data_IF_974419051637
#
_entry.id   IF_974419051637
#
_cell.length_a   1.000
_cell.length_b   1.000
_cell.length_c   1.000
_cell.angle_alpha   90.00
_cell.angle_beta   90.00
_cell.angle_gamma   90.00
#
_symmetry.space_group_name_H-M   'P 1'
#
loop_
_entity.id
_entity.type
_entity.pdbx_description
1 polymer ?
#
# COMPACT_ATOMS: atom_id res chain seq x y z
N UNK A 1 -21.78 -53.02 -30.79
CA UNK A 1 -21.81 -51.74 -30.95
C UNK A 1 -22.48 -50.81 -30.45
N UNK A 2 -21.55 -50.22 -28.98
CA UNK A 2 -22.59 -49.86 -27.84
C UNK A 2 -22.05 -48.69 -27.42
N UNK A 3 -23.29 -47.75 -28.12
CA UNK A 3 -22.90 -46.23 -27.84
C UNK A 3 -22.88 -45.58 -26.57
N UNK A 4 -22.10 -44.82 -26.71
CA UNK A 4 -21.36 -44.07 -25.27
C UNK A 4 -22.26 -43.06 -25.64
N UNK A 5 -23.48 -42.43 -24.57
CA UNK A 5 -23.90 -41.06 -24.88
C UNK A 5 -23.27 -40.24 -23.56
N UNK A 6 -22.64 -39.17 -24.34
CA UNK A 6 -22.01 -38.25 -23.02
C UNK A 6 -23.09 -37.32 -23.06
N UNK A 7 -23.60 -37.52 -21.44
CA UNK A 7 -23.97 -36.52 -21.33
C UNK A 7 -23.38 -34.93 -20.68
N UNK A 8 -23.62 -34.17 -21.59
CA UNK A 8 -22.78 -32.65 -21.82
C UNK A 8 -23.44 -32.04 -19.99
N UNK A 9 -22.94 -32.05 -19.06
CA UNK A 9 -22.47 -31.18 -18.10
C UNK A 9 -22.72 -29.56 -18.47
N UNK A 10 -23.66 -29.05 -18.42
CA UNK A 10 -24.08 -27.60 -18.53
C UNK A 10 -23.33 -27.05 -17.45
N UNK A 11 -22.48 -26.27 -17.33
CA UNK A 11 -21.74 -25.06 -16.30
C UNK A 11 -23.06 -24.00 -16.10
N UNK A 12 -23.69 -24.44 -15.31
CA UNK A 12 -24.80 -23.22 -14.60
C UNK A 12 -23.67 -21.92 -14.63
N UNK A 13 -23.33 -21.07 -15.25
CA UNK A 13 -22.80 -19.94 -14.91
C UNK A 13 -23.81 -19.03 -13.75
N UNK A 14 -22.83 -18.83 -12.71
CA UNK A 14 -23.50 -18.65 -11.02
C UNK A 14 -23.61 -17.14 -11.35
N UNK A 15 -24.57 -16.59 -11.79
CA UNK A 15 -24.71 -15.35 -11.99
C UNK A 15 -24.44 -14.96 -10.54
N UNK A 16 -23.26 -13.74 -10.52
CA UNK A 16 -22.84 -13.22 -8.98
C UNK A 16 -24.13 -12.21 -8.82
N UNK A 17 -24.83 -11.73 -7.68
CA UNK A 17 -26.00 -10.99 -8.06
C UNK A 17 -25.27 -9.93 -7.84
N UNK A 18 -25.21 -8.41 -8.76
CA UNK A 18 -24.87 -8.06 -9.09
C UNK A 18 -25.57 -6.82 -8.36
N UNK A 19 -24.48 -6.23 -7.22
CA UNK A 19 -25.56 -5.05 -5.79
C UNK A 19 -25.95 -4.27 -7.27
N UNK A 20 -27.06 -3.34 -6.85
CA UNK A 20 -27.00 -2.13 -7.64
C UNK A 20 -26.20 -1.21 -7.19
N UNK A 21 -25.78 -0.74 -8.65
CA UNK A 21 -24.77 0.52 -8.19
C UNK A 21 -25.61 1.61 -7.89
N UNK A 22 -25.29 1.88 -6.86
CA UNK A 22 -25.71 3.37 -6.07
C UNK A 22 -25.24 4.20 -6.50
N UNK A 23 -25.42 5.04 -7.59
CA UNK A 23 -24.87 6.18 -8.46
C UNK A 23 -25.01 7.10 -7.57
N UNK A 24 -25.78 7.65 -6.48
CA UNK A 24 -25.82 8.36 -5.75
C UNK A 24 -24.91 8.57 -3.78
N UNK A 25 -24.60 9.79 -3.92
CA UNK A 25 -24.02 9.76 -2.57
C UNK A 25 -25.36 8.89 -1.34
N UNK A 26 -24.17 8.57 -0.58
CA UNK A 26 -24.99 8.00 0.94
C UNK A 26 -25.51 8.85 1.91
N UNK A 27 -25.06 10.11 1.72
CA UNK A 27 -25.68 11.45 2.95
C UNK A 27 -26.80 11.03 2.83
N UNK A 28 -27.94 11.42 3.75
CA UNK A 28 -29.14 11.49 3.89
C UNK A 28 -29.29 12.71 3.38
N UNK A 29 -30.91 12.98 2.03
CA UNK A 29 -31.18 13.82 1.58
C UNK A 29 -29.90 14.01 0.20
N UNK A 30 -28.80 13.81 -0.02
CA UNK A 30 -28.07 14.27 -1.02
C UNK A 30 -28.46 13.44 -2.26
N UNK A 31 -28.53 14.52 -3.26
CA UNK A 31 -29.15 14.09 -4.30
C UNK A 31 -27.48 13.95 -5.41
N UNK A 32 -26.16 14.11 -5.06
CA UNK A 32 -25.16 14.19 -6.10
C UNK A 32 -24.64 13.33 -6.30
N UNK A 33 -23.99 12.97 -7.60
CA UNK A 33 -23.59 11.42 -7.60
C UNK A 33 -22.31 11.48 -6.98
N UNK A 34 -22.75 10.22 -5.98
CA UNK A 34 -21.26 9.74 -5.31
C UNK A 34 -19.93 9.59 -6.55
N UNK A 35 -18.91 9.53 -5.39
CA UNK A 35 -17.48 9.59 -5.97
C UNK A 35 -17.13 8.29 -6.33
N UNK A 36 -15.91 8.22 -7.31
CA UNK A 36 -15.28 7.09 -8.03
C UNK A 36 -15.32 5.96 -6.59
N UNK A 37 -14.23 5.87 -5.79
CA UNK A 37 -14.00 5.61 -4.98
C UNK A 37 -14.78 5.03 -3.48
N UNK A 38 -15.65 5.42 -2.92
CA UNK A 38 -16.54 5.84 -1.80
C UNK A 38 -17.84 5.80 -2.29
N UNK A 39 -18.53 5.81 -1.02
CA UNK A 39 -20.42 5.93 -1.18
C UNK A 39 -20.39 7.68 -1.05
N UNK A 40 -19.62 8.27 -0.87
CA UNK A 40 -20.27 9.81 -0.52
C UNK A 40 -19.20 10.99 -1.95
N UNK A 41 -20.47 12.01 -1.74
CA UNK A 41 -19.81 12.75 -3.29
C UNK A 41 -18.52 13.63 -2.74
N UNK A 42 -18.14 14.17 -3.12
CA UNK A 42 -16.98 15.50 -3.18
C UNK A 42 -17.24 16.36 -2.08
N UNK A 43 -18.83 16.48 -1.83
CA UNK A 43 -18.90 17.83 -0.90
C UNK A 43 -18.90 16.89 0.66
N UNK A 44 -19.35 15.31 0.85
CA UNK A 44 -19.46 14.87 2.16
C UNK A 44 -18.41 13.68 2.09
N UNK A 45 -17.27 14.11 1.28
CA UNK A 45 -15.97 13.41 2.01
C UNK A 45 -15.71 12.57 0.86
N UNK A 46 -16.42 12.37 -0.42
CA UNK A 46 -15.63 11.62 -1.74
C UNK A 46 -14.73 11.83 -2.02
N UNK A 47 -13.99 10.42 -3.01
CA UNK A 47 -12.56 10.67 -3.08
C UNK A 47 -12.66 10.21 -4.38
N UNK A 48 -11.93 11.31 -4.96
CA UNK A 48 -11.79 10.86 -6.74
C UNK A 48 -10.56 11.02 -7.07
N UNK A 49 -9.89 10.88 -6.22
CA UNK A 49 -7.85 11.54 -6.61
C UNK A 49 -7.31 10.36 -7.65
N UNK A 50 -7.38 10.80 -8.63
CA UNK A 50 -6.41 10.38 -9.85
C UNK A 50 -5.11 9.94 -8.98
N UNK A 51 -4.43 10.70 -8.51
CA UNK A 51 -3.15 10.66 -7.95
C UNK A 51 -2.91 9.20 -7.28
N UNK A 52 -4.24 8.89 -6.19
CA UNK A 52 -4.47 7.47 -5.83
C UNK A 52 -3.98 6.26 -6.81
N UNK A 53 -5.14 6.49 -7.71
CA UNK A 53 -4.78 5.71 -8.91
C UNK A 53 -3.57 5.18 -9.22
N UNK A 54 -2.51 6.40 -9.79
CA UNK A 54 -1.04 6.52 -10.36
C UNK A 54 -0.33 5.83 -9.19
N UNK A 55 -0.67 5.68 -7.62
CA UNK A 55 0.18 5.67 -6.67
C UNK A 55 0.30 3.97 -6.34
N UNK A 56 -1.69 3.35 -6.58
CA UNK A 56 -1.64 1.92 -6.30
C UNK A 56 -1.23 1.14 -7.79
N UNK A 57 -1.15 2.05 -8.62
CA UNK A 57 -0.35 1.10 -10.21
C UNK A 57 1.29 0.57 -9.85
N UNK A 58 1.78 1.36 -9.53
CA UNK A 58 3.15 1.40 -9.50
C UNK A 58 3.60 0.51 -8.11
N UNK A 59 2.63 0.31 -7.14
CA UNK A 59 3.10 -0.76 -5.93
C UNK A 59 2.43 -2.15 -7.22
N UNK A 60 1.77 -2.10 -7.85
CA UNK A 60 1.43 -3.38 -8.45
C UNK A 60 2.11 -4.08 -9.61
N UNK A 61 3.52 -3.29 -10.00
CA UNK A 61 4.07 -3.45 -10.93
C UNK A 61 5.25 -4.70 -10.16
N UNK A 62 5.63 -5.75 -11.34
CA UNK A 62 6.59 -7.05 -11.14
C UNK A 62 8.10 -6.32 -10.03
N UNK A 63 8.47 -4.97 -10.62
CA UNK A 63 9.89 -4.73 -9.82
C UNK A 63 9.63 -4.35 -7.95
N UNK A 64 8.33 -3.93 -7.46
CA UNK A 64 8.09 -3.24 -6.59
C UNK A 64 7.62 -4.86 -5.89
N UNK A 65 6.96 -5.90 -6.68
CA UNK A 65 6.81 -7.23 -6.02
C UNK A 65 8.14 -8.04 -5.71
N UNK A 66 9.06 -8.26 -6.32
CA UNK A 66 10.27 -8.62 -6.16
C UNK A 66 10.97 -7.81 -4.87
N UNK A 67 11.10 -6.81 -4.93
CA UNK A 67 11.72 -6.35 -3.48
C UNK A 67 10.84 -6.24 -2.21
N UNK A 68 9.65 -6.09 -2.70
CA UNK A 68 8.93 -6.29 -1.47
C UNK A 68 8.78 -8.07 -0.75
N UNK A 69 9.60 -8.75 -1.63
CA UNK A 69 9.10 -10.72 -1.40
C UNK A 69 10.60 -10.32 -1.11
N UNK A 70 11.36 -9.55 -1.68
CA UNK A 70 13.15 -9.91 -1.01
C UNK A 70 13.43 -9.15 0.50
N UNK A 71 12.66 -7.92 0.63
CA UNK A 71 12.86 -7.47 1.77
C UNK A 71 12.15 -8.07 3.15
N UNK A 72 11.02 -8.85 3.11
CA UNK A 72 10.41 -9.75 3.85
C UNK A 72 10.95 -11.06 3.90
N UNK A 73 11.65 -11.42 2.93
CA UNK A 73 12.18 -12.82 3.32
C UNK A 73 13.44 -12.25 3.84
N UNK A 74 14.49 -11.14 4.17
CA UNK A 74 15.26 -10.83 4.64
C UNK A 74 15.00 -10.84 6.17
N UNK A 75 14.05 -10.11 6.25
CA UNK A 75 13.66 -8.91 7.21
C UNK A 75 12.22 -9.53 7.28
N UNK A 76 11.80 -10.50 8.37
CA UNK A 76 10.55 -10.96 8.40
C UNK A 76 10.02 -10.24 9.47
N UNK A 77 10.35 -9.32 10.41
CA UNK A 77 9.70 -9.25 11.76
C UNK A 77 9.83 -7.91 11.60
N UNK A 78 9.12 -7.09 12.39
CA UNK A 78 8.82 -5.60 12.28
C UNK A 78 10.39 -4.91 13.03
N UNK A 79 11.18 -3.78 12.32
CA UNK A 79 12.63 -3.38 12.48
C UNK A 79 12.42 -2.86 13.89
N UNK A 80 11.04 -1.80 13.77
CA UNK A 80 10.80 -0.73 14.53
C UNK A 80 10.78 -1.75 16.27
N UNK A 81 9.61 -2.68 16.01
CA UNK A 81 9.40 -3.41 16.75
C UNK A 81 10.89 -3.98 17.78
N UNK A 82 11.88 -4.61 16.97
CA UNK A 82 12.95 -4.94 17.28
C UNK A 82 13.60 -4.13 18.09
N UNK A 83 13.91 -2.74 17.81
CA UNK A 83 14.57 -1.99 18.04
C UNK A 83 14.11 -1.60 19.93
N UNK A 84 12.85 -1.90 19.93
CA UNK A 84 11.96 -1.96 20.96
C UNK A 84 12.20 -3.30 22.11
N UNK A 85 13.12 -3.98 21.20
CA UNK A 85 12.78 -5.00 22.38
C UNK A 85 11.85 -6.59 22.33
N UNK A 86 10.84 -6.13 20.94
CA UNK A 86 9.43 -6.50 21.02
C UNK A 86 9.46 -7.44 19.81
N UNK A 87 8.55 -8.62 19.28
CA UNK A 87 8.85 -9.35 18.25
C UNK A 87 7.62 -9.26 17.82
N UNK A 88 7.18 -8.77 16.59
CA UNK A 88 5.95 -9.01 15.48
C UNK A 88 6.35 -8.75 14.18
N UNK A 89 5.50 -9.22 13.60
CA UNK A 89 5.52 -9.86 11.82
C UNK A 89 5.41 -8.55 11.81
N UNK A 90 6.18 -8.51 10.57
CA UNK A 90 6.04 -7.32 9.46
C UNK A 90 5.21 -7.82 8.49
N UNK A 91 4.32 -6.25 8.00
CA UNK A 91 3.08 -6.69 7.40
C UNK A 91 3.25 -5.57 5.93
N UNK A 92 4.61 -4.84 6.06
CA UNK A 92 4.31 -3.53 5.37
C UNK A 92 6.02 -3.79 4.74
N UNK A 93 6.34 -3.05 3.61
CA UNK A 93 7.47 -3.02 3.14
C UNK A 93 7.44 -1.78 2.77
N UNK A 94 7.89 -0.79 3.42
CA UNK A 94 8.35 0.76 3.40
C UNK A 94 9.51 1.71 3.24
N UNK A 95 9.62 2.69 2.54
CA UNK A 95 10.53 3.49 2.00
C UNK A 95 10.82 4.19 3.32
N UNK A 96 12.62 4.48 3.20
CA UNK A 96 13.37 5.24 4.55
C UNK A 96 12.72 6.78 4.20
N UNK A 97 12.95 7.13 2.97
CA UNK A 97 12.47 8.16 2.81
C UNK A 97 10.92 8.04 1.53
N UNK A 98 9.99 8.61 2.25
CA UNK A 98 8.49 8.36 1.32
C UNK A 98 9.03 9.22 -0.12
N UNK A 99 8.82 8.48 -1.51
CA UNK A 99 9.36 8.40 -2.70
C UNK A 99 8.47 9.92 -3.30
N UNK A 100 7.42 9.90 -2.98
CA UNK A 100 6.00 10.76 -3.04
C UNK A 100 7.13 12.44 -2.55
N UNK A 101 7.80 12.61 -1.92
CA UNK A 101 8.49 13.65 -1.19
C UNK A 101 10.19 14.06 -2.42
N UNK A 102 10.51 12.68 -2.75
CA UNK A 102 11.75 12.86 -3.19
C UNK A 102 11.73 12.64 -4.70
N UNK A 103 11.09 11.93 -5.40
CA UNK A 103 10.32 11.93 -6.69
C UNK A 103 10.02 10.40 -6.72
N UNK A 104 9.59 10.54 -8.04
CA UNK A 104 9.66 9.04 -8.52
C UNK A 104 10.77 7.92 -8.84
N UNK A 105 12.14 8.66 -8.94
CA UNK A 105 13.20 7.51 -9.07
C UNK A 105 13.36 7.42 -8.06
N UNK A 106 13.21 7.73 -6.91
CA UNK A 106 13.14 7.16 -5.19
C UNK A 106 12.43 5.86 -5.01
N UNK A 107 11.55 5.37 -5.46
CA UNK A 107 10.17 4.58 -5.95
C UNK A 107 11.16 3.12 -5.34
N UNK A 108 11.93 3.22 -6.41
CA UNK A 108 13.30 1.58 -6.51
C UNK A 108 14.74 2.22 -5.55
N UNK A 109 14.93 3.36 -5.59
CA UNK A 109 16.30 3.93 -5.34
C UNK A 109 16.12 4.39 -3.80
N UNK A 110 16.09 3.49 -2.67
CA UNK A 110 15.80 4.11 -1.37
C UNK A 110 15.94 2.68 -0.56
N UNK A 111 16.12 3.02 0.76
CA UNK A 111 16.59 2.05 2.00
C UNK A 111 15.22 1.09 2.18
N UNK A 112 14.81 0.29 2.19
CA UNK A 112 13.69 -0.66 2.46
C UNK A 112 13.52 -0.83 3.88
N UNK A 113 12.21 -0.89 4.94
CA UNK A 113 12.22 -1.58 5.93
C UNK A 113 10.93 -2.34 5.93
N UNK A 114 10.76 -2.69 6.88
CA UNK A 114 10.11 -4.19 7.24
C UNK A 114 9.02 -3.99 8.53
N UNK A 115 8.09 -3.40 8.66
CA UNK A 115 7.15 -2.78 9.45
C UNK A 115 5.87 -3.54 9.79
N UNK A 116 5.49 -3.62 10.85
CA UNK A 116 4.02 -3.69 11.13
C UNK A 116 3.21 -2.33 10.70
N UNK A 117 2.17 -3.01 10.73
CA UNK A 117 0.78 -1.93 10.32
C UNK A 117 0.91 -0.96 11.41
N UNK A 118 1.22 -0.46 12.72
CA UNK A 118 1.10 0.66 13.60
C UNK A 118 2.39 1.04 13.67
N UNK A 119 3.71 0.17 13.22
CA UNK A 119 4.92 1.25 13.19
C UNK A 119 4.61 2.06 11.68
N UNK A 120 4.10 1.36 10.77
CA UNK A 120 4.11 2.06 9.56
C UNK A 120 2.82 2.73 9.52
N UNK A 121 2.20 2.73 10.37
CA UNK A 121 1.07 4.29 10.54
C UNK A 121 1.71 5.47 10.96
N UNK A 122 2.57 5.40 12.05
CA UNK A 122 3.20 5.83 12.87
C UNK A 122 4.32 6.72 12.42
N UNK A 123 5.11 5.66 11.48
CA UNK A 123 6.07 6.62 10.16
C UNK A 123 5.75 7.45 9.42
N UNK A 124 4.31 7.11 8.45
CA UNK A 124 3.71 7.99 7.78
C UNK A 124 3.52 9.00 8.10
N UNK A 125 2.92 9.18 9.60
CA UNK A 125 2.50 10.17 10.06
C UNK A 125 3.51 11.23 10.24
N UNK A 126 5.55 10.84 10.94
CA UNK A 126 6.23 11.17 11.31
C UNK A 126 6.51 11.96 9.78
N UNK A 127 6.70 11.04 8.84
CA UNK A 127 7.07 11.92 7.11
C UNK A 127 6.13 12.81 6.71
N UNK A 128 4.79 12.81 7.30
CA UNK A 128 3.74 14.18 7.22
C UNK A 128 4.53 15.85 7.59
N UNK A 129 5.27 15.34 8.69
CA UNK A 129 5.99 16.52 9.59
C UNK A 129 7.50 16.84 8.84
N UNK A 130 8.18 16.48 7.90
CA UNK A 130 9.12 16.39 7.37
C UNK A 130 10.48 14.96 8.10
N UNK A 131 10.00 14.44 9.42
CA UNK A 131 11.12 13.59 9.75
C UNK A 131 10.82 11.83 8.80
N UNK A 132 12.03 11.41 8.64
CA UNK A 132 12.13 10.33 8.19
C UNK A 132 12.48 8.99 9.19
N UNK A 133 12.28 8.20 9.49
CA UNK A 133 12.85 7.15 10.95
C UNK A 133 13.29 6.33 9.99
N UNK A 134 14.63 6.05 10.28
CA UNK A 134 15.43 4.85 9.99
C UNK A 134 15.73 3.66 11.34
N UNK A 135 15.05 2.72 11.32
CA UNK A 135 14.61 1.99 12.56
C UNK A 135 16.26 0.72 11.84
N UNK A 136 17.03 0.76 12.89
CA UNK A 136 18.20 0.02 12.88
C UNK A 136 18.37 -0.93 14.17
N UNK A 137 19.56 -1.32 14.00
CA UNK A 137 19.75 -2.76 15.46
C UNK A 137 19.88 -1.45 16.70
N UNK A 138 20.58 -0.75 16.35
CA UNK A 138 21.15 0.44 17.14
C UNK A 138 20.18 1.34 17.76
N UNK A 139 18.77 1.06 17.33
CA UNK A 139 17.95 2.19 17.61
C UNK A 139 17.03 2.57 15.99
N UNK A 140 16.84 4.02 16.46
CA UNK A 140 15.69 5.03 15.89
C UNK A 140 16.92 5.78 15.14
N UNK A 141 17.16 6.18 13.87
CA UNK A 141 18.01 7.61 13.59
C UNK A 141 16.78 8.11 12.25
N UNK A 142 17.00 9.64 12.62
CA UNK A 142 15.66 10.40 12.47
C UNK A 142 16.42 11.58 11.27
N UNK A 143 16.08 11.59 10.22
CA UNK A 143 16.60 12.06 9.06
C UNK A 143 15.26 13.17 8.56
N UNK A 144 16.07 14.01 7.59
CA UNK A 144 15.81 15.03 6.87
C UNK A 144 15.42 14.61 5.45
N UNK A 145 14.21 15.06 4.75
CA UNK A 145 14.15 14.96 3.16
C UNK A 145 15.95 15.74 2.36
N UNK A 146 16.94 16.16 2.77
CA UNK A 146 18.01 16.67 2.14
C UNK A 146 18.72 15.70 2.85
N UNK A 147 18.83 14.65 3.30
CA UNK A 147 20.14 13.40 3.87
C UNK A 147 19.68 12.20 2.86
N UNK A 148 18.36 12.47 2.17
CA UNK A 148 18.00 11.68 1.23
C UNK A 148 19.14 10.87 0.20
N UNK A 149 20.30 11.91 -0.29
CA UNK A 149 21.37 11.91 -1.30
C UNK A 149 22.47 11.43 -1.09
N UNK A 150 22.92 11.52 0.41
CA UNK A 150 23.81 10.72 1.12
C UNK A 150 23.62 9.45 1.82
N UNK A 151 22.49 9.61 1.84
CA UNK A 151 21.99 8.03 2.43
C UNK A 151 21.94 7.03 1.95
N UNK A 152 21.16 7.35 0.87
CA UNK A 152 20.82 6.16 -0.17
C UNK A 152 22.07 6.06 -1.68
N UNK A 153 22.66 7.26 -1.41
CA UNK A 153 23.89 6.97 -2.79
C UNK A 153 25.03 6.67 -1.98
N UNK A 154 25.37 6.61 -0.88
CA UNK A 154 26.33 5.78 -0.30
C UNK A 154 26.54 4.83 0.51
N UNK A 155 25.58 4.20 0.41
CA UNK A 155 25.25 2.69 0.84
C UNK A 155 25.33 1.79 -0.19
#
# INVERSE_FOLDING_TARGET
>A
MVGYHLLGLSYAQTIMPTYPHNTKCSELGCHEPRSRLNSFCMKHGGKDNMAMRETDSIYQTPAWKTVRRRQLSIQPLCQACLSRGKVEIAQHVDHLFAWKHVGKHAFLRNIFQSLCHADHSHKTGMEKQGKYIHYTADGEKEYSINDYAYVVLNE
#
